data_IF_993137907848
#
_entry.id   IF_993137907848
#
_cell.length_a   1.000
_cell.length_b   1.000
_cell.length_c   1.000
_cell.angle_alpha   90.00
_cell.angle_beta   90.00
_cell.angle_gamma   90.00
#
_symmetry.space_group_name_H-M   'P 1'
#
loop_
_entity.id
_entity.type
_entity.pdbx_description
1 polymer ?
#
# COMPACT_ATOMS: atom_id res chain seq x y z
N UNK A 1 11.89 4.93 9.80
CA UNK A 1 11.42 3.61 9.95
C UNK A 1 11.30 3.03 8.55
N UNK A 2 11.74 1.99 8.29
CA UNK A 2 11.92 0.98 6.56
C UNK A 2 9.84 0.14 6.81
N UNK A 3 9.46 0.10 6.08
CA UNK A 3 8.16 -1.07 6.25
C UNK A 3 8.22 -1.67 4.29
N UNK A 4 7.74 -2.35 4.13
CA UNK A 4 7.81 -3.39 2.84
C UNK A 4 6.11 -3.62 2.23
N UNK A 5 6.00 -3.42 1.12
CA UNK A 5 4.79 -3.37 0.46
C UNK A 5 4.67 -4.34 -0.63
N UNK A 6 4.36 -5.37 -0.12
CA UNK A 6 3.91 -6.42 -0.60
C UNK A 6 2.66 -6.46 -1.44
N UNK A 7 3.03 -6.11 -2.98
CA UNK A 7 1.80 -6.36 -4.32
C UNK A 7 1.00 -7.51 -4.12
N UNK A 8 -0.17 -7.66 -3.90
CA UNK A 8 -1.05 -9.06 -4.32
C UNK A 8 -1.02 -9.13 -5.95
N UNK A 9 -0.35 -8.76 -6.59
CA UNK A 9 -0.35 -8.86 -8.11
C UNK A 9 0.90 -10.36 -8.25
N UNK A 10 1.34 -11.23 -8.73
CA UNK A 10 1.06 -12.74 -9.37
C UNK A 10 2.82 -11.97 -9.23
N UNK A 11 3.77 -12.77 -8.32
CA UNK A 11 5.00 -12.85 -8.68
C UNK A 11 5.98 -11.18 -8.42
N UNK A 12 5.39 -10.05 -7.87
CA UNK A 12 5.76 -9.38 -7.59
C UNK A 12 7.18 -9.02 -6.19
N UNK A 13 8.51 -8.67 -6.28
CA UNK A 13 9.24 -8.42 -4.94
C UNK A 13 8.58 -7.45 -4.12
N UNK A 14 7.94 -7.03 -2.58
CA UNK A 14 8.11 -6.24 -2.09
C UNK A 14 8.78 -4.89 -2.00
N UNK A 15 8.10 -3.57 -2.11
CA UNK A 15 9.32 -2.25 -2.22
C UNK A 15 8.96 -2.22 -0.65
N UNK A 16 10.37 -1.38 -0.82
CA UNK A 16 11.08 -0.97 0.40
C UNK A 16 10.53 0.74 0.43
N UNK A 17 10.03 1.04 1.43
CA UNK A 17 9.37 1.99 1.79
C UNK A 17 10.06 3.24 2.82
N UNK A 18 10.92 3.59 2.90
CA UNK A 18 11.20 4.60 4.38
C UNK A 18 9.86 6.11 4.75
N UNK A 19 9.53 5.75 5.60
CA UNK A 19 8.71 5.76 6.63
C UNK A 19 8.84 6.53 7.80
N UNK A 20 8.30 7.27 8.28
CA UNK A 20 7.99 7.68 9.84
C UNK A 20 7.15 7.38 10.62
N UNK A 21 6.96 7.00 11.82
CA UNK A 21 6.35 6.58 13.25
C UNK A 21 5.10 7.58 12.91
N UNK A 22 5.35 9.22 12.98
CA UNK A 22 5.00 9.88 12.77
C UNK A 22 3.80 9.97 11.97
N UNK A 23 3.96 9.35 10.82
CA UNK A 23 3.48 9.52 8.73
C UNK A 23 2.10 8.83 9.19
N UNK A 24 0.94 9.36 8.52
CA UNK A 24 -0.24 8.83 8.05
C UNK A 24 -0.76 7.97 6.84
N UNK A 25 -1.46 7.26 7.30
CA UNK A 25 -1.56 6.36 6.49
C UNK A 25 -1.84 7.43 4.67
N UNK A 26 -2.42 8.54 4.50
CA UNK A 26 -2.31 9.22 3.34
C UNK A 26 -1.07 9.12 2.96
N UNK A 27 -0.06 10.23 3.74
CA UNK A 27 1.58 9.89 3.16
C UNK A 27 1.92 8.68 3.19
N UNK A 28 2.00 7.72 3.46
CA UNK A 28 2.00 6.45 3.20
C UNK A 28 1.60 5.87 1.78
N UNK A 29 0.51 6.31 1.48
CA UNK A 29 -0.62 5.90 0.13
C UNK A 29 0.48 7.23 -0.73
N UNK A 30 0.51 8.36 -0.90
CA UNK A 30 1.01 9.30 -1.50
C UNK A 30 2.46 9.01 -1.57
N UNK A 31 3.46 8.29 -1.19
CA UNK A 31 5.05 7.72 -1.00
C UNK A 31 4.92 6.63 -2.00
N UNK A 32 3.75 5.81 -1.73
CA UNK A 32 3.78 4.51 -3.02
C UNK A 32 3.17 5.26 -4.17
N UNK A 33 2.36 5.63 -4.26
CA UNK A 33 2.15 6.49 -5.85
C UNK A 33 3.25 7.17 -6.35
N UNK A 34 4.14 7.61 -5.37
CA UNK A 34 4.90 8.48 -6.08
C UNK A 34 6.01 7.59 -6.69
N UNK A 35 6.59 6.62 -5.68
CA UNK A 35 7.30 5.22 -6.07
C UNK A 35 7.26 4.56 -7.36
N UNK A 36 5.82 4.52 -7.28
CA UNK A 36 5.48 3.11 -8.57
C UNK A 36 4.53 3.99 -9.72
N UNK A 37 4.28 5.26 -9.59
CA UNK A 37 3.86 6.27 -10.98
C UNK A 37 2.31 5.62 -11.05
N UNK A 38 1.64 4.87 -9.58
CA UNK A 38 0.49 4.95 -10.17
C UNK A 38 -0.71 6.41 -10.07
N UNK A 39 -1.66 6.19 -11.19
CA UNK A 39 -2.25 7.36 -11.30
C UNK A 39 -3.59 7.40 -10.54
N UNK A 40 -3.67 8.42 -10.30
CA UNK A 40 -4.48 9.29 -9.07
C UNK A 40 -5.91 8.25 -9.00
N UNK A 41 -6.69 8.16 -10.09
CA UNK A 41 -7.97 6.94 -10.09
C UNK A 41 -8.37 5.86 -9.86
N UNK A 42 -6.78 5.13 -9.43
CA UNK A 42 -6.68 4.02 -9.16
C UNK A 42 -7.22 3.27 -8.27
N UNK A 43 -8.53 3.37 -7.84
CA UNK A 43 -8.68 2.74 -6.08
C UNK A 43 -7.57 1.84 -5.53
N UNK A 44 -6.54 2.06 -4.39
CA UNK A 44 -5.95 1.07 -3.90
C UNK A 44 -6.22 0.75 -2.44
N UNK A 45 -6.27 -0.47 -1.72
CA UNK A 45 -6.25 -0.69 -0.26
C UNK A 45 -4.98 -0.81 0.09
N UNK A 46 -4.53 -0.69 1.34
CA UNK A 46 -3.49 -0.65 2.34
C UNK A 46 -4.32 -1.64 3.13
N UNK A 47 -3.45 -3.22 3.13
CA UNK A 47 -4.20 -3.87 4.06
C UNK A 47 -2.87 -4.44 5.11
N UNK A 48 -3.12 -4.18 6.42
CA UNK A 48 -2.09 -4.66 7.35
C UNK A 48 -2.26 -5.81 8.71
N UNK A 49 -2.01 -6.89 9.32
CA UNK A 49 -2.23 -7.85 9.11
C UNK A 49 -3.69 -8.19 8.46
N UNK A 50 -3.72 -10.05 7.91
CA UNK A 50 -4.84 -10.70 7.31
C UNK A 50 -6.17 -10.08 6.84
N UNK A 51 -7.12 -9.19 7.70
CA UNK A 51 -7.96 -8.74 7.49
C UNK A 51 -7.84 -6.90 7.67
N UNK A 52 -7.20 -6.34 8.21
CA UNK A 52 -7.62 -5.02 8.74
C UNK A 52 -6.88 -3.79 7.87
N UNK A 53 -8.05 -3.40 6.98
CA UNK A 53 -7.85 -2.53 6.16
C UNK A 53 -7.69 -1.24 6.46
N UNK A 54 -6.24 -0.46 6.03
CA UNK A 54 -6.18 0.56 6.12
C UNK A 54 -6.83 1.87 5.61
N UNK A 55 -7.94 2.40 6.11
CA UNK A 55 -8.82 3.48 5.80
C UNK A 55 -8.07 4.65 5.55
N UNK A 56 -8.42 5.23 4.54
CA UNK A 56 -7.73 7.27 4.34
C UNK A 56 -7.95 7.87 5.65
N UNK A 57 -7.00 8.80 6.32
CA UNK A 57 -6.86 9.49 7.24
C UNK A 57 -5.99 9.62 8.07
N UNK A 58 -6.02 10.33 9.78
CA UNK A 58 -5.20 11.13 10.33
C UNK A 58 -4.25 9.99 11.16
N UNK A 59 -5.06 8.51 10.91
CA UNK A 59 -4.09 7.50 11.68
C UNK A 59 -2.61 7.23 11.37
N UNK A 60 -1.43 7.29 12.25
CA UNK A 60 -0.63 7.66 11.84
C UNK A 60 0.15 6.02 11.91
N UNK A 61 1.15 5.61 11.62
CA UNK A 61 1.88 3.87 11.79
C UNK A 61 2.29 3.84 13.01
N UNK A 62 2.72 4.89 13.96
CA UNK A 62 2.67 4.48 15.32
C UNK A 62 1.12 3.62 16.24
N UNK A 63 0.35 4.65 15.75
CA UNK A 63 -1.16 4.06 16.41
C UNK A 63 -1.75 3.03 15.64
N UNK A 64 -1.27 2.45 14.38
CA UNK A 64 -1.80 1.36 14.06
C UNK A 64 -0.84 0.06 14.50
N UNK A 65 0.14 0.31 15.48
CA UNK A 65 0.79 -0.56 15.98
C UNK A 65 2.05 -1.26 15.09
N UNK A 66 2.22 -0.23 13.49
CA UNK A 66 3.16 -0.60 12.51
C UNK A 66 4.60 -0.17 13.08
N UNK A 67 5.20 -1.30 12.59
CA UNK A 67 6.91 -1.28 13.12
C UNK A 67 7.73 -1.26 11.99
N UNK A 68 9.26 -1.11 12.12
CA UNK A 68 10.23 -1.37 11.51
C UNK A 68 10.09 -2.81 10.77
N UNK A 69 10.31 -3.36 9.35
CA UNK A 69 10.45 -4.10 8.98
C UNK A 69 9.04 -4.98 8.47
N UNK A 70 7.79 -4.37 9.02
CA UNK A 70 6.26 -4.33 9.13
C UNK A 70 6.10 -4.73 7.24
N UNK A 71 5.24 -5.73 6.77
CA UNK A 71 4.91 -5.31 5.70
C UNK A 71 3.38 -5.27 5.43
N UNK A 72 3.35 -4.27 4.56
CA UNK A 72 1.73 -4.16 4.06
C UNK A 72 1.45 -4.44 2.75
N UNK A 73 0.20 -5.07 2.41
CA UNK A 73 -0.21 -5.71 1.28
C UNK A 73 -1.11 -4.63 0.55
N UNK A 74 -1.00 -4.36 -0.44
CA UNK A 74 -1.41 -3.25 -1.16
C UNK A 74 -2.25 -4.33 -2.56
N UNK A 75 -3.55 -4.13 -2.17
CA UNK A 75 -4.32 -4.35 -3.02
C UNK A 75 -5.00 -3.84 -4.39
N UNK A 76 -4.88 -3.71 -5.55
CA UNK A 76 -5.71 -2.89 -6.87
C UNK A 76 -6.81 -3.01 -6.78
N UNK A 77 -8.26 -2.49 -7.08
CA UNK A 77 -9.41 -2.37 -7.66
C UNK A 77 -9.62 -1.39 -9.21
N UNK A 78 -9.08 -2.26 -9.99
CA UNK A 78 -9.52 -1.89 -11.32
C UNK A 78 -11.51 -2.20 -11.41
N UNK A 79 -11.72 -0.56 -11.78
CA UNK A 79 -13.69 -0.50 -11.64
C UNK A 79 -13.88 -1.62 -12.86
N UNK A 80 -13.26 -1.75 -13.70
CA UNK A 80 -13.55 -2.41 -14.87
C UNK A 80 -13.50 -4.15 -14.95
N UNK A 81 -13.23 -4.87 -13.72
CA UNK A 81 -13.72 -6.21 -13.66
C UNK A 81 -12.68 -6.48 -11.92
N UNK A 82 -14.01 -6.91 -11.61
CA UNK A 82 -13.54 -7.21 -10.13
C UNK A 82 -11.97 -7.96 -9.65
N UNK A 83 -11.48 -7.49 -9.08
CA UNK A 83 -9.98 -7.61 -8.09
C UNK A 83 -9.18 -7.71 -9.37
N UNK A 84 -8.74 -7.57 -10.56
CA UNK A 84 -7.55 -7.90 -11.38
C UNK A 84 -6.53 -7.22 -11.21
N UNK A 85 -5.39 -8.69 -10.65
CA UNK A 85 -4.40 -8.15 -10.51
C UNK A 85 -3.58 -7.83 -11.81
N UNK A 86 -3.18 -6.48 -11.94
CA UNK A 86 -2.87 -5.79 -13.54
C UNK A 86 -2.45 -6.80 -14.26
N UNK A 87 -2.55 -7.23 -15.69
CA UNK A 87 -2.13 -7.45 -16.38
C UNK A 87 -2.67 -6.34 -17.36
N UNK A 88 -1.31 -5.64 -17.47
CA UNK A 88 -0.64 -5.98 -18.81
C UNK A 88 0.37 -4.57 -19.27
N UNK A 89 1.63 -4.63 -19.50
CA UNK A 89 2.03 -3.34 -20.46
C UNK A 89 3.36 -4.61 -21.34
N UNK A 90 2.81 -4.47 -22.28
CA UNK A 90 4.07 -4.94 -23.51
C UNK A 90 5.29 -4.76 -23.55
#
# INVERSE_FOLDING_TARGET
MQIFIQKDIENTNPITLQVERSDTIDIVKDKIQDMEGFPPNEQYYLIFEDDKILEDGTRTLGSLSIKDGDALHLYLYDNNNGITSSTVAD
#
